data_IF_732941459731
#
_entry.id   IF_732941459731
#
_cell.length_a   1.000
_cell.length_b   1.000
_cell.length_c   1.000
_cell.angle_alpha   90.00
_cell.angle_beta   90.00
_cell.angle_gamma   90.00
#
_symmetry.space_group_name_H-M   'P 1'
#
loop_
_entity.id
_entity.type
_entity.pdbx_description
1 polymer ?
#
# COMPACT_ATOMS: atom_id res chain seq x y z
N UNK A 1 8.15 5.76 9.75
CA UNK A 1 7.87 7.16 9.06
C UNK A 1 9.18 7.85 8.86
N UNK A 2 10.31 7.66 9.51
CA UNK A 2 11.69 8.57 8.85
C UNK A 2 11.95 7.51 7.98
N UNK A 3 11.78 7.03 7.30
CA UNK A 3 12.77 6.43 6.26
C UNK A 3 11.52 6.06 5.12
N UNK A 4 10.14 6.86 5.13
CA UNK A 4 9.05 6.71 4.32
C UNK A 4 7.96 8.31 4.15
N UNK A 5 7.80 8.66 2.79
CA UNK A 5 6.65 8.98 2.81
C UNK A 5 4.92 8.64 2.85
N UNK A 6 4.30 8.55 3.75
CA UNK A 6 3.11 7.76 3.72
C UNK A 6 2.07 8.97 4.13
N UNK A 7 0.97 7.99 3.42
CA UNK A 7 -0.63 8.60 4.43
C UNK A 7 -0.84 8.69 5.70
N UNK A 8 -1.15 9.63 6.46
CA UNK A 8 -1.66 9.22 7.89
C UNK A 8 -1.68 8.39 8.38
N UNK A 9 -2.58 7.56 7.68
CA UNK A 9 -3.53 6.07 8.03
C UNK A 9 -2.09 5.01 8.77
N UNK A 10 -1.18 4.85 8.53
CA UNK A 10 0.03 4.41 8.55
C UNK A 10 0.80 3.75 7.26
N UNK A 11 1.55 2.52 7.12
CA UNK A 11 2.74 2.13 6.09
C UNK A 11 2.48 0.99 6.63
N UNK A 12 2.46 -0.48 5.52
CA UNK A 12 3.14 -1.70 5.45
C UNK A 12 4.33 -1.93 5.08
N UNK A 13 5.30 -2.41 5.90
CA UNK A 13 6.56 -2.34 5.43
C UNK A 13 6.88 -3.92 5.40
N UNK A 14 6.98 -4.49 4.08
CA UNK A 14 7.15 -5.69 3.74
C UNK A 14 8.90 -6.15 3.75
N UNK A 15 8.95 -6.92 4.49
CA UNK A 15 9.92 -7.47 4.44
C UNK A 15 10.36 -8.91 3.92
N UNK A 16 11.09 -8.88 3.00
CA UNK A 16 11.50 -10.33 2.44
C UNK A 16 12.44 -11.10 2.47
N UNK A 17 12.24 -12.39 2.65
CA UNK A 17 12.49 -13.51 3.18
C UNK A 17 14.31 -13.53 2.77
N UNK A 18 15.72 -13.45 3.47
CA UNK A 18 16.94 -13.48 3.19
C UNK A 18 17.46 -14.43 3.41
N UNK A 19 18.82 -14.83 2.54
CA UNK A 19 19.44 -16.32 2.82
C UNK A 19 19.81 -16.25 4.39
N UNK A 20 19.72 -17.48 5.00
CA UNK A 20 19.84 -17.72 6.68
C UNK A 20 21.45 -18.50 6.46
N UNK A 21 21.94 -19.01 5.26
CA UNK A 21 22.73 -20.10 5.26
C UNK A 21 22.87 -21.11 6.05
N UNK A 22 21.16 -21.66 6.10
CA UNK A 22 21.44 -22.71 6.67
C UNK A 22 20.67 -23.82 5.68
N UNK A 23 20.82 -25.07 5.24
CA UNK A 23 20.76 -25.58 3.91
C UNK A 23 19.28 -26.20 4.80
N UNK A 24 17.88 -25.84 4.13
CA UNK A 24 16.82 -26.20 4.59
C UNK A 24 15.97 -25.94 2.85
N UNK A 25 14.87 -26.61 3.31
CA UNK A 25 13.80 -26.21 1.80
C UNK A 25 12.50 -26.64 2.34
N UNK A 26 11.60 -25.99 2.02
CA UNK A 26 10.13 -26.15 2.23
C UNK A 26 9.12 -26.25 1.12
N UNK A 27 8.62 -27.27 0.94
CA UNK A 27 7.18 -27.67 -0.32
C UNK A 27 6.01 -27.21 0.32
N UNK A 28 5.47 -26.02 -0.43
CA UNK A 28 3.84 -26.78 0.23
C UNK A 28 2.77 -26.48 -0.55
N UNK A 29 2.07 -27.11 -0.21
CA UNK A 29 0.60 -27.70 -1.49
C UNK A 29 -0.65 -27.19 -0.58
N UNK A 30 -1.53 -26.26 -1.42
CA UNK A 30 -3.15 -25.68 -0.80
C UNK A 30 -3.86 -26.20 -1.86
N UNK A 31 -5.26 -26.90 -1.16
CA UNK A 31 -5.92 -27.07 -1.77
C UNK A 31 -7.19 -26.08 -1.54
N UNK A 32 -8.44 -25.31 -2.08
CA UNK A 32 -9.26 -25.54 -1.50
C UNK A 32 -10.75 -24.84 -2.24
N UNK A 33 -12.12 -24.23 -1.82
CA UNK A 33 -12.79 -24.02 -2.54
C UNK A 33 -12.36 -23.04 -3.55
N UNK A 34 -13.53 -23.66 -4.73
CA UNK A 34 -13.25 -22.48 -5.99
C UNK A 34 -11.98 -23.21 -6.92
N UNK A 35 -11.74 -24.12 -6.46
CA UNK A 35 -10.66 -24.87 -7.40
C UNK A 35 -9.45 -24.01 -7.11
N UNK A 36 -9.34 -23.34 -5.97
CA UNK A 36 -8.10 -22.80 -5.64
C UNK A 36 -6.67 -24.19 -5.02
N UNK A 37 -6.47 -24.08 -5.89
CA UNK A 37 -4.32 -24.73 -6.10
C UNK A 37 -3.63 -23.88 -5.96
N UNK A 38 -2.62 -24.21 -5.29
CA UNK A 38 -1.39 -22.88 -4.93
C UNK A 38 0.03 -24.54 -4.88
N UNK A 39 0.68 -24.84 -5.28
CA UNK A 39 2.17 -24.89 -4.51
C UNK A 39 3.07 -23.88 -5.19
N UNK A 40 3.77 -24.11 -3.45
CA UNK A 40 5.07 -23.14 -3.40
C UNK A 40 6.39 -23.90 -2.57
N UNK A 41 7.53 -22.97 -2.90
CA UNK A 41 8.78 -24.15 -2.66
C UNK A 41 9.69 -22.65 -2.01
N UNK A 42 10.42 -23.08 -0.68
CA UNK A 42 11.57 -21.97 -0.40
C UNK A 42 12.58 -22.98 0.06
N UNK A 43 13.98 -22.69 -1.10
CA UNK A 43 15.05 -23.45 -0.41
C UNK A 43 15.91 -22.07 -0.12
N UNK A 44 16.95 -22.37 0.96
CA UNK A 44 17.68 -21.75 1.24
C UNK A 44 19.11 -22.51 1.72
N UNK A 45 20.57 -21.91 2.06
CA UNK A 45 21.71 -22.44 1.62
C UNK A 45 22.61 -21.85 1.56
N UNK A 46 24.08 -22.67 1.23
CA UNK A 46 24.98 -21.90 0.92
C UNK A 46 25.41 -22.40 -0.59
N UNK A 47 26.18 -21.84 -1.55
CA UNK A 47 26.66 -21.79 -3.14
C UNK A 47 28.05 -21.86 -2.86
N UNK A 48 28.85 -21.67 -1.53
CA UNK A 48 30.36 -21.90 -1.51
C UNK A 48 30.77 -22.51 -0.05
N UNK A 49 31.77 -23.36 0.04
CA UNK A 49 32.17 -23.68 1.01
C UNK A 49 32.65 -22.94 2.39
N UNK A 50 32.94 -22.08 1.87
CA UNK A 50 33.08 -21.16 2.90
C UNK A 50 31.99 -20.77 3.58
N UNK A 51 30.86 -20.72 3.05
CA UNK A 51 29.55 -19.69 3.33
C UNK A 51 29.68 -18.15 3.15
N UNK A 52 30.15 -17.90 2.51
CA UNK A 52 30.45 -16.30 2.00
C UNK A 52 29.32 -16.01 0.68
N UNK A 53 28.91 -16.73 0.07
CA UNK A 53 27.80 -17.05 -0.93
C UNK A 53 26.94 -17.40 -0.17
N UNK A 54 25.62 -17.07 -0.28
CA UNK A 54 24.55 -17.67 0.07
C UNK A 54 23.19 -17.41 -0.52
N UNK A 55 22.47 -18.30 -1.01
CA UNK A 55 21.16 -18.25 -1.86
C UNK A 55 19.63 -18.49 -0.73
N UNK A 56 18.87 -17.39 -1.75
CA UNK A 56 17.27 -18.37 -1.13
C UNK A 56 16.32 -18.14 -2.68
N UNK A 57 15.74 -19.46 -2.50
CA UNK A 57 14.83 -19.23 -3.95
C UNK A 57 13.95 -19.53 -3.34
N UNK A 58 12.53 -18.60 -3.79
CA UNK A 58 11.48 -19.01 -3.15
C UNK A 58 10.53 -18.95 -4.58
N UNK A 59 9.32 -19.79 -5.48
CA UNK A 59 8.88 -20.05 -6.59
C UNK A 59 7.21 -20.49 -5.77
N UNK A 60 6.60 -20.01 -6.81
CA UNK A 60 4.74 -20.24 -6.07
C UNK A 60 4.50 -20.31 -7.27
N UNK A 61 3.24 -21.00 -7.74
CA UNK A 61 2.07 -21.12 -8.61
C UNK A 61 0.98 -21.01 -8.23
N UNK A 62 -0.05 -20.60 -8.44
CA UNK A 62 -1.63 -20.51 -8.10
C UNK A 62 -2.82 -20.50 -9.13
N UNK A 63 -3.62 -20.59 -8.92
CA UNK A 63 -4.73 -20.67 -9.76
C UNK A 63 -6.13 -21.26 -8.80
N UNK A 64 -7.12 -20.04 -8.86
CA UNK A 64 -8.40 -19.82 -8.48
C UNK A 64 -9.31 -19.29 -9.19
N UNK A 65 -10.39 -19.80 -9.32
CA UNK A 65 -11.77 -19.57 -9.58
C UNK A 65 -12.47 -18.29 -8.59
N UNK A 66 -13.18 -17.77 -9.02
CA UNK A 66 -14.66 -17.14 -7.61
C UNK A 66 -15.82 -18.00 -7.42
N UNK A 67 -16.68 -17.28 -6.02
CA UNK A 67 -17.63 -17.57 -5.65
C UNK A 67 -18.57 -17.16 -6.90
N UNK A 68 -18.22 -15.86 -7.89
CA UNK A 68 -19.05 -15.56 -9.01
C UNK A 68 -18.64 -16.05 -10.17
N UNK A 69 -19.68 -16.12 -10.87
CA UNK A 69 -19.81 -17.03 -12.38
C UNK A 69 -18.33 -15.81 -13.25
N UNK A 70 -17.47 -16.97 -14.00
CA UNK A 70 -16.29 -16.47 -14.93
C UNK A 70 -15.16 -15.77 -14.25
N UNK A 71 -15.57 -15.33 -12.80
CA UNK A 71 -14.05 -14.51 -12.22
C UNK A 71 -12.88 -15.83 -11.55
N UNK A 72 -11.78 -15.47 -12.04
CA UNK A 72 -10.70 -16.15 -11.79
C UNK A 72 -9.61 -15.60 -11.82
N UNK A 73 -8.36 -16.19 -11.10
CA UNK A 73 -7.08 -15.70 -11.16
C UNK A 73 -6.14 -16.61 -10.85
N UNK A 74 -4.78 -16.59 -11.96
CA UNK A 74 -3.80 -17.52 -12.39
C UNK A 74 -2.50 -16.76 -11.91
N UNK A 75 -1.73 -16.92 -10.93
CA UNK A 75 -0.10 -16.51 -10.58
C UNK A 75 0.79 -17.06 -10.37
N UNK A 76 1.90 -16.84 -11.03
CA UNK A 76 2.97 -17.56 -10.96
C UNK A 76 3.71 -16.51 -10.29
N UNK A 77 5.28 -16.98 -9.53
CA UNK A 77 6.24 -16.18 -8.99
C UNK A 77 7.40 -16.82 -8.91
N UNK A 78 8.69 -16.25 -9.02
CA UNK A 78 9.76 -16.17 -8.81
C UNK A 78 10.84 -15.29 -8.12
N UNK A 79 11.16 -15.80 -6.60
CA UNK A 79 12.25 -14.76 -6.05
C UNK A 79 13.54 -15.24 -5.62
N UNK A 80 14.47 -15.21 -6.73
CA UNK A 80 15.88 -15.67 -6.40
C UNK A 80 16.46 -14.51 -5.25
N UNK A 81 16.99 -14.94 -4.09
CA UNK A 81 17.86 -13.70 -3.47
C UNK A 81 19.54 -14.51 -3.40
N UNK A 82 20.50 -13.79 -3.57
CA UNK A 82 21.86 -13.59 -3.58
C UNK A 82 22.51 -13.17 -2.37
N UNK A 83 23.26 -13.71 -1.02
CA UNK A 83 23.84 -12.69 -0.37
C UNK A 83 25.59 -13.02 -0.25
N UNK A 84 26.32 -12.16 -0.62
CA UNK A 84 27.65 -12.36 -0.69
C UNK A 84 28.69 -11.53 0.65
N UNK A 85 29.03 -11.82 1.46
CA UNK A 85 29.73 -11.40 2.38
C UNK A 85 31.43 -11.21 1.92
N UNK A 86 31.71 -10.01 1.26
CA UNK A 86 32.61 -9.74 0.41
C UNK A 86 33.92 -9.31 1.42
N UNK A 87 33.81 -9.26 2.19
CA UNK A 87 34.45 -9.18 3.69
C UNK A 87 34.15 -9.22 4.92
N UNK A 88 34.78 -9.69 6.28
CA UNK A 88 33.55 -9.90 7.74
C UNK A 88 32.62 -8.24 8.02
N UNK A 89 33.09 -7.23 7.13
CA UNK A 89 32.09 -5.92 8.01
C UNK A 89 31.32 -5.66 6.41
N UNK A 90 31.70 -6.40 5.44
CA UNK A 90 30.81 -5.85 4.11
C UNK A 90 29.73 -6.99 3.49
N UNK A 91 28.78 -6.93 3.53
CA UNK A 91 27.63 -7.62 3.19
C UNK A 91 27.09 -7.05 1.60
N UNK A 92 26.57 -7.75 0.58
CA UNK A 92 26.14 -7.44 -0.47
C UNK A 92 25.35 -7.83 -0.69
N UNK A 93 23.93 -7.47 -1.06
CA UNK A 93 22.19 -8.76 -0.91
C UNK A 93 21.74 -8.26 -2.57
N UNK A 94 21.23 -9.23 -3.28
CA UNK A 94 21.33 -8.55 -5.05
C UNK A 94 19.59 -10.00 -4.71
N UNK A 95 18.47 -9.21 -5.18
CA UNK A 95 17.14 -9.48 -4.53
C UNK A 95 16.29 -9.37 -5.87
N UNK A 96 15.82 -10.70 -6.36
CA UNK A 96 15.21 -10.56 -7.73
C UNK A 96 13.60 -11.33 -7.10
N UNK A 97 12.56 -10.05 -7.87
CA UNK A 97 11.27 -11.02 -8.21
C UNK A 97 10.37 -10.69 -9.14
N UNK A 98 10.18 -11.66 -9.70
CA UNK A 98 9.20 -11.76 -10.83
C UNK A 98 7.73 -11.88 -10.56
N UNK A 99 6.70 -11.71 -10.50
CA UNK A 99 5.39 -12.09 -10.88
C UNK A 99 4.86 -12.24 -12.21
N UNK A 100 4.14 -13.00 -12.21
CA UNK A 100 3.01 -13.24 -13.47
C UNK A 100 1.49 -12.98 -12.99
N UNK A 101 1.03 -12.73 -13.56
CA UNK A 101 -0.96 -12.55 -12.91
C UNK A 101 -2.08 -12.27 -14.07
N UNK A 102 -2.39 -13.40 -14.21
CA UNK A 102 -3.92 -13.52 -14.97
C UNK A 102 -5.32 -13.51 -14.80
N UNK A 103 -6.36 -12.53 -14.69
CA UNK A 103 -7.16 -12.58 -14.15
C UNK A 103 -7.84 -12.18 -15.46
N UNK A 104 -9.65 -12.21 -14.62
CA UNK A 104 -10.42 -11.88 -15.09
C UNK A 104 -10.68 -10.02 -14.96
N UNK A 105 -11.35 -8.99 -15.90
CA UNK A 105 -11.44 -8.06 -16.07
C UNK A 105 -11.60 -7.16 -15.14
N UNK A 106 -10.62 -5.68 -14.96
CA UNK A 106 -10.69 -4.74 -13.23
C UNK A 106 -12.27 -4.49 -13.46
N UNK A 107 -13.28 -4.23 -12.58
CA UNK A 107 -14.16 -3.63 -11.98
C UNK A 107 -15.62 -4.64 -12.05
N UNK A 108 -14.81 -5.85 -12.73
CA UNK A 108 -15.99 -7.26 -12.60
C UNK A 108 -16.60 -7.91 -11.43
N UNK A 109 -15.65 -7.46 -10.33
CA UNK A 109 -16.35 -8.03 -8.92
C UNK A 109 -17.16 -7.00 -8.24
N UNK A 110 -17.76 -5.70 -9.09
CA UNK A 110 -18.34 -4.86 -8.55
C UNK A 110 -20.05 -4.75 -8.82
N UNK A 111 -20.67 -4.84 -7.60
CA UNK A 111 -22.37 -5.25 -7.99
C UNK A 111 -22.76 -3.63 -7.64
N UNK A 112 -23.64 -3.48 -8.72
CA UNK A 112 -24.35 -2.09 -9.06
C UNK A 112 -25.73 -2.60 -9.05
N UNK A 113 -26.84 -1.89 -8.15
CA UNK A 113 -28.29 -1.83 -7.85
C UNK A 113 -28.88 -0.45 -7.73
N UNK A 114 -30.23 -0.41 -8.53
CA UNK A 114 -30.71 0.25 -8.01
C UNK A 114 -31.63 0.31 -6.94
N UNK A 115 -31.77 -0.69 -6.37
CA UNK A 115 -32.67 -1.03 -5.23
C UNK A 115 -31.31 -1.35 -3.73
N UNK A 116 -30.19 -0.72 -4.15
CA UNK A 116 -29.23 -0.42 -2.71
C UNK A 116 -28.54 -1.56 -2.51
N UNK A 117 -27.57 -1.47 -0.90
CA UNK A 117 -27.04 -2.46 -0.64
C UNK A 117 -27.01 -3.88 -0.53
N UNK A 118 -26.60 -5.18 -1.08
CA UNK A 118 -26.94 -6.10 -0.76
C UNK A 118 -28.02 -6.40 -1.14
N UNK A 119 -28.66 -6.56 -2.62
CA UNK A 119 -30.01 -6.44 -3.35
C UNK A 119 -30.06 -7.73 -4.17
N UNK A 120 -28.60 -7.67 -4.69
CA UNK A 120 -28.24 -8.70 -5.74
C UNK A 120 -28.05 -10.08 -5.57
N UNK A 121 -27.76 -11.43 -5.73
CA UNK A 121 -27.47 -12.26 -5.13
C UNK A 121 -25.56 -12.52 -5.11
N UNK A 122 -25.27 -13.43 -4.15
CA UNK A 122 -23.75 -13.22 -3.87
C UNK A 122 -22.97 -13.79 -5.24
N UNK A 123 -23.40 -14.84 -5.85
CA UNK A 123 -22.67 -14.55 -6.54
C UNK A 123 -22.57 -14.16 -8.12
N UNK A 124 -23.49 -12.32 -8.14
CA UNK A 124 -24.09 -12.20 -9.36
C UNK A 124 -22.61 -11.38 -9.69
N UNK A 125 -22.59 -11.90 -10.86
CA UNK A 125 -21.47 -11.28 -12.02
C UNK A 125 -21.35 -10.32 -13.10
N UNK A 126 -21.31 -9.22 -13.34
CA UNK A 126 -21.94 -8.73 -14.36
C UNK A 126 -20.57 -9.03 -15.65
N UNK A 127 -19.49 -9.65 -15.10
CA UNK A 127 -18.50 -10.42 -16.79
C UNK A 127 -18.86 -10.91 -17.47
N UNK A 128 -18.08 -11.32 -19.16
CA UNK A 128 -18.64 -11.86 -19.60
C UNK A 128 -17.42 -12.94 -20.01
N UNK A 129 -17.80 -14.40 -20.26
CA UNK A 129 -16.74 -14.71 -20.33
C UNK A 129 -15.74 -14.69 -21.46
N UNK A 130 -16.33 -14.04 -22.63
CA UNK A 130 -15.44 -13.51 -23.49
C UNK A 130 -14.36 -12.89 -23.93
N UNK A 131 -14.49 -11.47 -22.97
CA UNK A 131 -13.48 -10.72 -22.78
C UNK A 131 -11.97 -11.54 -22.58
N UNK A 132 -11.13 -10.84 -23.51
CA UNK A 132 -9.95 -10.86 -23.09
C UNK A 132 -9.56 -10.88 -21.42
N UNK A 133 -8.62 -11.61 -20.84
CA UNK A 133 -8.12 -11.52 -19.45
C UNK A 133 -6.93 -9.99 -19.25
N UNK A 134 -7.16 -9.66 -18.15
CA UNK A 134 -6.02 -8.89 -17.75
C UNK A 134 -4.73 -9.93 -17.14
N UNK A 135 -3.98 -9.43 -17.90
CA UNK A 135 -2.36 -9.75 -17.46
C UNK A 135 -1.39 -8.88 -16.83
N UNK A 136 -0.83 -9.20 -15.66
CA UNK A 136 0.22 -8.44 -15.08
C UNK A 136 1.40 -9.15 -15.41
N UNK A 137 2.56 -8.02 -15.64
CA UNK A 137 4.31 -8.85 -15.32
C UNK A 137 4.80 -7.59 -14.55
N UNK A 138 4.77 -8.27 -13.22
CA UNK A 138 5.71 -7.31 -12.41
C UNK A 138 6.76 -7.97 -12.01
N UNK A 139 8.09 -7.18 -12.17
CA UNK A 139 9.68 -7.39 -12.20
C UNK A 139 10.01 -6.06 -10.74
N UNK A 140 10.81 -6.81 -9.98
CA UNK A 140 11.51 -6.06 -8.75
C UNK A 140 12.72 -6.35 -8.84
N UNK A 141 13.85 -5.34 -8.54
CA UNK A 141 15.00 -5.62 -8.60
C UNK A 141 15.64 -4.65 -7.33
N UNK A 142 16.47 -5.05 -6.29
CA UNK A 142 16.80 -4.86 -4.71
C UNK A 142 18.15 -5.09 -4.64
N UNK A 143 18.65 -3.85 -4.50
CA UNK A 143 20.31 -4.06 -4.23
C UNK A 143 20.26 -3.76 -3.05
N UNK A 144 21.03 -4.16 -2.28
CA UNK A 144 21.37 -3.59 -0.61
C UNK A 144 22.79 -3.84 -0.50
N UNK A 145 23.38 -3.00 0.24
CA UNK A 145 24.57 -3.12 0.24
C UNK A 145 24.70 -2.49 2.36
N UNK A 146 25.83 -3.45 3.67
CA UNK A 146 25.46 -3.16 4.46
C UNK A 146 26.99 -3.23 4.68
N UNK A 147 27.30 -2.21 5.53
CA UNK A 147 28.77 -2.19 6.13
C UNK A 147 28.84 -2.14 7.61
N UNK A 148 29.71 -2.50 8.07
CA UNK A 148 29.57 -2.69 9.67
C UNK A 148 31.29 -1.61 10.27
N UNK A 149 31.23 -0.67 10.46
CA UNK A 149 32.36 -0.01 10.98
C UNK A 149 33.16 -0.25 11.85
N UNK A 150 32.16 -0.79 12.86
CA UNK A 150 32.52 -1.56 14.07
C UNK A 150 31.23 -1.58 15.07
N UNK A 151 31.44 -2.51 16.22
CA UNK A 151 30.63 -3.14 16.82
C UNK A 151 28.94 -1.88 16.81
N UNK A 152 29.00 -0.61 16.89
CA UNK A 152 27.78 0.77 17.62
C UNK A 152 27.54 1.33 16.13
N UNK A 153 28.44 0.97 14.86
CA UNK A 153 28.05 1.69 14.11
C UNK A 153 27.84 1.28 12.36
N UNK A 154 26.69 0.82 11.58
CA UNK A 154 26.33 0.37 10.49
C UNK A 154 26.03 1.46 9.28
N UNK A 155 26.52 1.53 8.21
CA UNK A 155 26.16 1.93 6.96
C UNK A 155 24.97 0.57 6.02
N UNK A 156 23.82 1.41 5.81
CA UNK A 156 23.11 0.74 4.34
C UNK A 156 23.04 1.54 3.55
N UNK A 157 23.27 1.04 2.52
CA UNK A 157 22.93 1.20 1.13
C UNK A 157 22.04 0.34 0.54
N UNK A 158 20.90 1.41 -0.30
CA UNK A 158 19.54 -0.06 -0.76
C UNK A 158 19.59 1.16 -2.21
N UNK A 159 18.95 0.44 -3.08
CA UNK A 159 18.48 0.40 -4.08
C UNK A 159 17.38 -0.82 -4.73
N UNK A 160 16.41 0.39 -5.39
CA UNK A 160 15.01 -0.90 -5.86
C UNK A 160 14.33 -0.14 -7.33
N UNK A 161 14.38 -1.33 -7.93
CA UNK A 161 13.69 -0.87 -9.20
C UNK A 161 12.40 -1.55 -9.47
N UNK A 162 11.65 -0.72 -10.02
CA UNK A 162 9.88 -1.78 -9.71
C UNK A 162 9.66 -1.49 -11.36
N UNK A 163 9.04 -2.51 -12.23
CA UNK A 163 8.73 -2.01 -13.24
C UNK A 163 7.10 -3.45 -13.26
N UNK A 164 6.36 -2.78 -12.84
CA UNK A 164 4.63 -3.47 -13.35
C UNK A 164 4.20 -2.98 -14.41
N UNK A 165 3.90 -3.90 -15.59
CA UNK A 165 3.53 -3.81 -16.70
C UNK A 165 2.06 -4.54 -16.87
N UNK A 166 0.95 -4.02 -16.46
CA UNK A 166 -0.30 -4.68 -16.97
C UNK A 166 -1.52 -4.36 -18.67
N UNK A 167 -1.57 -5.15 -18.92
CA UNK A 167 -2.58 -5.07 -20.00
C UNK A 167 -3.62 -5.77 -20.13
N UNK A 168 -4.62 -4.70 -20.30
CA UNK A 168 -6.45 -5.79 -20.06
C UNK A 168 -7.52 -4.87 -20.01
N UNK A 169 -8.36 -4.61 -19.73
CA UNK A 169 -9.66 -3.75 -19.78
C UNK A 169 -10.30 -3.79 -18.49
N UNK A 170 -11.44 -3.36 -18.05
CA UNK A 170 -12.04 -2.39 -17.12
C UNK A 170 -13.56 -2.61 -17.21
N UNK A 171 -14.63 -3.22 -16.64
CA UNK A 171 -15.91 -3.18 -16.84
C UNK A 171 -16.41 -1.87 -15.59
N UNK A 172 -17.37 -1.27 -16.29
CA UNK A 172 -17.99 -0.57 -15.86
C UNK A 172 -19.33 -0.35 -16.41
N UNK A 173 -20.94 0.35 -15.52
CA UNK A 173 -21.79 0.59 -15.85
C UNK A 173 -21.51 1.69 -17.27
N UNK A 174 -22.37 2.25 -18.04
CA UNK A 174 -23.06 2.74 -18.74
C UNK A 174 -23.62 3.65 -18.23
N UNK A 175 -24.97 2.76 -18.21
CA UNK A 175 -26.17 3.28 -18.04
C UNK A 175 -26.34 2.38 -16.79
N UNK A 176 -27.43 2.35 -16.11
CA UNK A 176 -28.34 1.46 -15.38
C UNK A 176 -29.91 2.43 -15.26
N UNK A 177 -30.93 1.63 -15.11
CA UNK A 177 -32.11 2.16 -14.79
C UNK A 177 -32.91 1.60 -13.66
N UNK A 178 -33.83 2.13 -13.38
CA UNK A 178 -34.47 2.04 -12.35
C UNK A 178 -35.26 0.49 -12.33
N UNK A 179 -35.28 -0.42 -13.86
CA UNK A 179 -36.15 -1.58 -13.77
C UNK A 179 -34.62 -2.49 -13.62
N UNK A 180 -33.34 -1.81 -13.45
CA UNK A 180 -32.44 -3.04 -13.79
C UNK A 180 -31.37 -3.18 -15.18
N UNK A 181 -32.25 -2.21 -16.09
CA UNK A 181 -31.31 -2.39 -17.16
C UNK A 181 -30.42 -1.74 -17.28
N UNK A 182 -29.37 -1.98 -17.67
CA UNK A 182 -27.94 -1.93 -17.82
C UNK A 182 -27.28 -2.00 -19.36
N UNK A 183 -26.14 -1.11 -19.77
CA UNK A 183 -25.25 -0.84 -20.88
C UNK A 183 -23.65 -1.27 -19.76
N UNK A 184 -23.22 -1.95 -20.21
CA UNK A 184 -22.13 -2.56 -19.60
C UNK A 184 -20.93 -1.84 -20.34
N UNK A 185 -19.69 -1.22 -20.32
CA UNK A 185 -18.83 -0.21 -20.88
C UNK A 185 -17.75 -1.62 -20.65
N UNK A 186 -17.05 -1.94 -21.86
CA UNK A 186 -15.80 -2.09 -21.62
C UNK A 186 -14.19 -1.50 -22.22
N UNK A 187 -13.64 -0.80 -21.15
CA UNK A 187 -12.49 0.11 -21.18
C UNK A 187 -11.29 -0.39 -21.62
N UNK A 188 -10.43 0.02 -22.42
CA UNK A 188 -9.09 -0.43 -22.15
C UNK A 188 -8.46 -0.11 -21.06
N UNK A 189 -7.60 -0.97 -20.86
CA UNK A 189 -7.12 -0.50 -18.66
C UNK A 189 -5.35 -1.07 -18.97
N UNK A 190 -4.52 -0.39 -20.07
CA UNK A 190 -3.50 -0.57 -19.86
C UNK A 190 -2.82 0.06 -18.90
N UNK A 191 -1.50 -0.40 -18.21
CA UNK A 191 -1.27 0.35 -17.73
C UNK A 191 0.42 -0.32 -17.57
N UNK A 192 1.66 0.90 -17.38
CA UNK A 192 2.71 0.76 -16.89
C UNK A 192 3.72 1.48 -15.51
N UNK A 193 3.67 0.99 -14.69
CA UNK A 193 4.53 1.66 -13.67
C UNK A 193 5.92 1.50 -13.46
N UNK A 194 7.13 2.33 -13.45
CA UNK A 194 8.19 2.38 -13.77
C UNK A 194 8.74 2.91 -12.12
N UNK A 195 9.31 2.32 -11.54
CA UNK A 195 10.00 3.18 -9.84
C UNK A 195 11.34 3.01 -10.02
N UNK A 196 12.09 3.84 -9.60
CA UNK A 196 13.08 3.91 -8.57
C UNK A 196 13.32 4.42 -7.44
N UNK A 197 14.16 3.64 -6.51
CA UNK A 197 14.37 4.30 -5.34
C UNK A 197 15.49 3.96 -4.88
N UNK A 198 16.17 5.25 -3.94
CA UNK A 198 17.73 4.67 -3.51
C UNK A 198 17.39 5.60 -2.06
N UNK A 199 18.19 4.53 -1.13
CA UNK A 199 18.34 5.49 0.00
C UNK A 199 19.79 4.74 0.35
N UNK A 200 20.19 5.80 1.41
CA UNK A 200 21.19 5.70 2.18
C UNK A 200 21.36 5.91 3.51
N UNK A 201 21.32 5.03 4.77
CA UNK A 201 21.06 5.33 6.76
C UNK A 201 22.63 4.95 6.96
N UNK A 202 22.69 5.60 8.10
CA UNK A 202 23.26 5.45 9.43
C UNK A 202 23.15 4.69 10.61
N UNK A 203 23.02 3.81 11.21
CA UNK A 203 22.28 2.96 12.25
C UNK A 203 23.91 3.20 13.19
N UNK A 204 23.31 4.39 14.26
CA UNK A 204 24.71 4.38 15.27
C UNK A 204 24.11 4.29 16.73
N UNK A 205 25.20 3.45 17.51
CA UNK A 205 24.75 3.85 19.28
C UNK A 205 26.33 4.55 19.62
N UNK A 206 25.69 5.69 20.76
CA UNK A 206 26.42 6.43 21.12
C UNK A 206 26.44 6.61 22.83
N UNK A 207 27.08 6.92 23.79
CA UNK A 207 26.89 7.28 25.24
C UNK A 207 27.40 9.10 25.28
N UNK A 208 26.81 9.57 25.54
CA UNK A 208 27.19 10.67 26.41
C UNK A 208 26.98 11.26 27.69
N UNK A 209 27.97 11.03 28.55
CA UNK A 209 27.72 10.58 30.39
C UNK A 209 27.07 9.46 30.45
N UNK A 210 26.05 9.65 30.97
CA UNK A 210 24.58 8.77 31.60
C UNK A 210 23.56 8.58 30.58
N UNK A 211 23.46 9.28 29.38
CA UNK A 211 23.07 9.23 28.46
C UNK A 211 23.49 8.48 27.66
N UNK A 212 22.42 7.11 26.69
CA UNK A 212 22.66 6.33 25.84
C UNK A 212 22.33 7.19 24.36
N UNK A 213 22.49 7.07 23.55
CA UNK A 213 22.10 7.67 21.88
C UNK A 213 21.84 6.14 20.87
N UNK A 214 20.47 6.27 20.60
CA UNK A 214 20.28 5.25 19.17
C UNK A 214 19.89 5.98 18.28
N UNK A 215 20.77 6.15 17.32
CA UNK A 215 20.62 7.26 16.06
C UNK A 215 20.26 6.34 15.03
N UNK A 216 19.40 7.18 13.72
CA UNK A 216 19.42 7.02 12.58
C UNK A 216 19.19 8.55 11.90
N UNK A 217 20.10 8.09 11.07
CA UNK A 217 20.57 9.75 9.94
C UNK A 217 20.27 8.74 8.83
N UNK A 218 19.86 9.56 7.78
CA UNK A 218 19.82 9.71 6.17
C UNK A 218 19.51 10.25 5.38
N UNK A 219 19.22 9.53 3.99
CA UNK A 219 18.88 10.30 2.75
C UNK A 219 18.06 9.44 1.98
N UNK A 220 17.34 9.92 1.21
CA UNK A 220 16.47 8.65 0.29
C UNK A 220 15.55 9.79 -0.61
N UNK A 221 15.86 8.94 -2.01
CA UNK A 221 15.31 9.49 -3.22
C UNK A 221 14.35 8.60 -4.14
N UNK A 222 13.29 8.92 -4.75
CA UNK A 222 12.56 8.11 -5.63
C UNK A 222 12.02 9.11 -6.38
N UNK A 223 11.83 8.38 -7.95
CA UNK A 223 11.22 8.85 -9.01
C UNK A 223 10.32 7.31 -9.46
N UNK A 224 9.21 7.92 -9.56
CA UNK A 224 8.16 6.98 -10.15
C UNK A 224 7.86 7.95 -11.50
N UNK A 225 7.45 6.78 -12.66
CA UNK A 225 6.83 6.84 -14.01
C UNK A 225 5.55 6.08 -13.97
N UNK A 226 4.50 6.65 -14.24
CA UNK A 226 2.91 5.86 -14.81
C UNK A 226 2.87 6.17 -16.07
N UNK A 227 2.26 5.66 -16.88
CA UNK A 227 1.71 5.62 -18.40
C UNK A 227 0.25 4.78 -18.10
N UNK A 228 -0.99 5.88 -18.13
CA UNK A 228 -2.27 4.43 -18.47
C UNK A 228 -3.32 4.83 -19.57
N UNK A 229 -3.58 3.79 -20.02
CA UNK A 229 -4.51 4.54 -21.53
C UNK A 229 -5.75 3.49 -20.71
N UNK A 230 -6.81 4.32 -21.00
CA UNK A 230 -8.16 4.68 -20.81
C UNK A 230 -8.86 5.09 -21.92
N UNK A 231 -8.40 5.07 -22.80
CA UNK A 231 -8.66 6.32 -23.69
C UNK A 231 -9.75 5.77 -25.04
N UNK A 232 -9.70 4.27 -24.87
CA UNK A 232 -10.90 3.61 -25.34
C UNK A 232 -12.14 3.02 -25.05
N UNK A 233 -13.08 2.61 -24.91
CA UNK A 233 -14.69 2.76 -24.01
C UNK A 233 -15.26 2.20 -25.50
N UNK A 234 -16.25 0.69 -25.11
CA UNK A 234 -16.76 -0.03 -26.28
C UNK A 234 -18.30 -0.42 -25.27
N UNK A 235 -19.16 -0.41 -25.51
CA UNK A 235 -20.50 -0.64 -25.10
C UNK A 235 -20.60 -2.12 -25.38
N UNK A 236 -21.02 -3.17 -24.64
CA UNK A 236 -21.47 -4.21 -24.90
C UNK A 236 -22.87 -4.68 -25.01
N UNK A 237 -23.31 -3.70 -24.72
CA UNK A 237 -25.16 -4.48 -24.57
C UNK A 237 -26.04 -2.85 -25.08
N UNK A 238 -27.38 -3.14 -25.76
CA UNK A 238 -27.91 -1.87 -25.83
C UNK A 238 -29.05 -1.93 -24.52
N UNK A 239 -30.20 -1.04 -25.08
CA UNK A 239 -31.14 -1.00 -23.68
C UNK A 239 -31.69 -1.93 -23.97
N UNK A 240 -32.14 -2.62 -22.83
CA UNK A 240 -32.98 -3.41 -22.64
C UNK A 240 -32.40 -5.01 -22.61
N UNK A 241 -31.35 -4.88 -23.44
CA UNK A 241 -30.56 -6.51 -24.14
C UNK A 241 -29.49 -7.04 -22.61
N UNK A 242 -29.38 -6.22 -21.57
CA UNK A 242 -29.15 -6.92 -20.78
C UNK A 242 -29.63 -5.87 -19.22
N UNK A 243 -29.91 -6.99 -18.29
CA UNK A 243 -31.12 -6.78 -16.84
C UNK A 243 -30.28 -7.57 -15.97
N UNK A 244 -29.95 -6.73 -14.65
CA UNK A 244 -28.84 -7.05 -13.86
C UNK A 244 -30.11 -8.13 -12.65
N UNK A 245 -30.83 -8.08 -12.60
CA UNK A 245 -31.90 -9.21 -12.09
C UNK A 245 -32.12 -10.37 -12.79
N UNK A 246 -32.08 -10.33 -14.54
CA UNK A 246 -31.93 -11.78 -15.23
C UNK A 246 -30.80 -11.56 -15.70
N UNK A 247 -29.72 -12.37 -15.09
CA UNK A 247 -28.36 -12.33 -15.60
C UNK A 247 -28.41 -13.24 -16.36
N UNK A 248 -29.30 -14.16 -16.90
CA UNK A 248 -29.61 -15.04 -17.87
C UNK A 248 -29.41 -15.07 -19.30
N UNK A 249 -28.61 -14.26 -20.25
CA UNK A 249 -27.93 -13.57 -21.79
C UNK A 249 -28.99 -14.36 -22.19
N UNK A 250 -29.76 -13.96 -22.96
CA UNK A 250 -31.12 -14.45 -23.99
C UNK A 250 -30.11 -14.47 -25.75
N UNK A 251 -29.19 -15.49 -25.44
CA UNK A 251 -27.81 -15.96 -26.66
C UNK A 251 -26.60 -16.36 -26.10
N UNK A 252 -26.34 -15.75 -24.94
CA UNK A 252 -24.97 -16.08 -24.39
C UNK A 252 -23.62 -15.06 -25.02
N UNK A 253 -23.92 -14.27 -25.60
CA UNK A 253 -22.91 -13.18 -26.31
C UNK A 253 -23.34 -11.56 -26.03
N UNK A 254 -22.64 -10.42 -25.90
CA UNK A 254 -23.20 -8.79 -25.71
C UNK A 254 -23.57 -8.48 -26.66
N UNK A 255 -24.73 -7.59 -27.06
CA UNK A 255 -25.33 -7.44 -28.34
C UNK A 255 -24.88 -6.73 -29.07
N UNK A 256 -23.46 -6.05 -28.48
CA UNK A 256 -22.39 -5.34 -29.92
C UNK A 256 -20.95 -6.79 -29.95
N UNK A 257 -21.23 -7.78 -29.60
CA UNK A 257 -20.02 -8.57 -29.20
C UNK A 257 -18.92 -8.29 -28.72
N UNK A 258 -17.64 -8.59 -28.59
CA UNK A 258 -16.45 -8.12 -27.68
C UNK A 258 -15.59 -7.32 -27.79
N UNK A 259 -15.13 -5.84 -27.71
CA UNK A 259 -14.20 -5.69 -28.13
C UNK A 259 -13.09 -5.84 -28.88
N UNK A 260 -12.20 -5.18 -29.65
CA UNK A 260 -10.77 -5.20 -30.25
C UNK A 260 -9.69 -3.96 -30.05
N UNK A 261 -8.75 -4.10 -28.95
CA UNK A 261 -8.42 -2.69 -28.92
C UNK A 261 -7.14 -2.71 -29.44
N UNK A 262 -6.79 -1.23 -30.51
CA UNK A 262 -5.66 -2.13 -30.76
C UNK A 262 -4.37 -0.91 -30.01
N UNK A 263 -3.48 -2.13 -29.80
CA UNK A 263 -2.00 -1.87 -28.92
C UNK A 263 -0.78 -2.22 -30.39
N UNK A 264 -1.17 -1.51 -31.60
CA UNK A 264 0.05 -1.61 -32.50
C UNK A 264 0.83 -0.59 -31.93
N UNK A 265 0.58 0.44 -31.36
CA UNK A 265 1.59 1.87 -30.31
C UNK A 265 1.99 1.32 -28.79
N UNK A 266 3.27 1.48 -28.81
CA UNK A 266 3.49 1.15 -27.48
C UNK A 266 2.59 1.97 -26.21
N UNK A 267 2.55 1.54 -24.98
CA UNK A 267 1.80 1.87 -24.30
C UNK A 267 2.46 3.37 -23.73
N UNK A 268 3.24 3.81 -23.82
CA UNK A 268 4.16 5.21 -23.39
C UNK A 268 3.77 6.28 -24.92
N UNK A 269 3.30 5.67 -26.11
CA UNK A 269 3.03 6.74 -27.08
C UNK A 269 1.52 6.86 -26.83
N UNK A 270 0.56 5.98 -26.93
CA UNK A 270 -0.78 5.88 -26.90
C UNK A 270 -1.24 6.72 -25.53
N UNK A 271 -0.62 6.52 -23.77
CA UNK A 271 -0.59 7.53 -22.76
C UNK A 271 0.09 8.63 -22.52
N UNK A 272 0.25 9.36 -23.93
CA UNK A 272 1.27 10.65 -23.61
C UNK A 272 0.46 11.68 -23.08
N UNK A 273 -0.81 11.77 -23.11
CA UNK A 273 -1.59 12.90 -22.12
C UNK A 273 -1.87 12.04 -20.63
N UNK A 274 -1.59 11.24 -20.41
CA UNK A 274 -2.51 10.40 -19.36
C UNK A 274 -1.20 9.09 -18.38
N UNK A 275 -0.07 10.58 -18.35
CA UNK A 275 1.16 9.83 -17.68
C UNK A 275 0.99 11.08 -15.96
N UNK A 276 1.59 10.01 -15.30
CA UNK A 276 1.46 10.73 -13.88
C UNK A 276 3.42 10.82 -13.74
N UNK A 277 4.26 11.47 -12.93
CA UNK A 277 5.26 11.33 -12.45
C UNK A 277 5.16 12.11 -11.07
N UNK A 278 6.60 11.37 -10.35
CA UNK A 278 6.41 12.03 -8.94
C UNK A 278 7.93 11.93 -8.42
N UNK A 279 8.39 12.79 -8.08
CA UNK A 279 9.98 12.11 -7.55
C UNK A 279 10.14 12.97 -6.32
N UNK A 280 10.98 12.94 -5.54
CA UNK A 280 11.01 12.94 -4.28
C UNK A 280 12.81 13.04 -3.77
N UNK A 281 13.32 13.89 -3.02
CA UNK A 281 14.31 13.72 -1.79
C UNK A 281 13.83 13.79 -0.58
N UNK A 282 14.10 13.03 0.51
CA UNK A 282 13.95 13.13 2.08
C UNK A 282 15.52 13.35 2.71
N UNK A 283 15.09 13.90 3.83
CA UNK A 283 16.20 13.89 4.82
C UNK A 283 16.21 13.59 6.11
N UNK A 284 16.59 12.94 6.60
CA UNK A 284 15.99 12.87 8.16
C UNK A 284 17.00 11.94 9.17
N UNK A 285 16.89 12.58 10.06
CA UNK A 285 17.71 12.27 11.35
C UNK A 285 16.75 11.88 12.93
N UNK A 286 16.92 10.94 13.52
CA UNK A 286 15.77 10.27 14.50
C UNK A 286 17.35 10.03 15.88
N UNK A 287 16.81 10.64 16.80
CA UNK A 287 17.82 10.05 18.04
C UNK A 287 16.72 9.58 19.26
N UNK A 288 16.92 8.57 19.91
CA UNK A 288 16.84 7.45 20.84
C UNK A 288 17.25 7.40 22.20
N UNK A 289 17.31 9.06 22.86
CA UNK A 289 18.17 9.44 24.14
C UNK A 289 17.38 8.37 25.37
N UNK A 290 18.73 7.76 25.80
CA UNK A 290 18.07 6.39 27.04
C UNK A 290 18.54 7.31 28.25
N UNK A 291 17.76 7.47 29.24
CA UNK A 291 17.86 7.82 30.48
C UNK A 291 17.36 6.81 31.58
N UNK A 292 18.16 6.84 32.74
CA UNK A 292 18.35 6.22 34.17
C UNK A 292 18.15 4.30 33.41
N UNK A 293 19.40 4.28 32.85
CA UNK A 293 19.84 3.00 32.39
C UNK A 293 18.38 2.19 31.39
N UNK A 294 18.13 2.91 30.15
CA UNK A 294 17.08 3.46 29.32
C UNK A 294 15.98 2.78 29.90
N UNK A 295 15.49 2.97 31.05
CA UNK A 295 14.09 3.12 31.79
C UNK A 295 13.02 4.39 30.98
N UNK A 296 13.79 5.44 30.60
CA UNK A 296 13.48 6.23 29.84
C UNK A 296 13.84 6.68 28.87
N UNK A 297 12.86 6.71 27.95
CA UNK A 297 13.64 6.87 26.85
C UNK A 297 12.68 8.00 25.54
N UNK A 298 13.38 8.80 25.46
CA UNK A 298 12.97 10.36 24.35
C UNK A 298 13.40 9.79 22.95
N UNK A 299 12.30 9.64 22.11
CA UNK A 299 12.22 10.00 20.67
C UNK A 299 12.64 11.18 20.06
N UNK A 300 13.32 11.72 19.25
CA UNK A 300 13.44 12.92 18.60
C UNK A 300 13.85 12.91 17.31
N UNK A 301 12.76 13.29 16.59
CA UNK A 301 13.13 12.48 14.92
C UNK A 301 12.28 13.96 14.12
N UNK A 302 13.11 14.08 12.93
CA UNK A 302 12.57 15.16 11.62
C UNK A 302 13.11 14.19 10.42
N UNK A 303 12.25 14.61 9.33
CA UNK A 303 12.12 14.49 8.27
C UNK A 303 11.96 15.63 8.04
N UNK A 304 12.74 15.77 6.57
CA UNK A 304 12.80 17.03 5.42
C UNK A 304 12.60 16.51 4.21
N UNK A 305 11.10 16.71 3.85
CA UNK A 305 11.16 16.30 1.83
C UNK A 305 11.12 17.23 1.23
N UNK A 306 11.34 17.02 -0.16
CA UNK A 306 10.86 17.86 -1.31
C UNK A 306 10.35 16.90 -2.21
N UNK A 307 9.56 17.25 -2.81
CA UNK A 307 8.48 16.03 -3.93
C UNK A 307 8.51 16.93 -4.82
N UNK A 308 8.25 16.88 -5.54
CA UNK A 308 7.66 17.25 -7.32
C UNK A 308 6.70 16.22 -7.95
N UNK A 309 5.72 16.14 -7.90
CA UNK A 309 4.45 15.90 -9.55
C UNK A 309 4.06 16.52 -10.41
N UNK A 310 3.28 15.77 -10.82
CA UNK A 310 2.41 15.80 -12.20
C UNK A 310 1.60 14.82 -12.75
N UNK A 311 0.50 15.60 -13.54
CA UNK A 311 -0.78 13.88 -13.40
C UNK A 311 -1.50 14.65 -14.83
N UNK A 312 -1.71 13.67 -16.05
CA UNK A 312 -2.57 14.13 -17.17
C UNK A 312 -1.90 15.42 -17.66
N UNK A 313 -0.83 15.75 -17.72
CA UNK A 313 -0.50 16.70 -18.45
C UNK A 313 -0.94 18.43 -17.65
N UNK A 314 -0.67 18.28 -16.51
CA UNK A 314 -1.05 19.03 -15.50
C UNK A 314 0.31 20.11 -15.21
N UNK A 315 0.01 21.26 -14.55
CA UNK A 315 1.52 22.24 -14.62
C UNK A 315 2.40 20.78 -13.66
N UNK A 316 3.91 20.89 -13.29
CA UNK A 316 4.44 20.57 -12.31
C UNK A 316 4.18 20.77 -10.90
N UNK A 317 4.13 20.17 -9.48
CA UNK A 317 3.81 21.12 -8.67
C UNK A 317 5.06 20.75 -7.93
N UNK A 318 5.56 21.96 -6.99
CA UNK A 318 6.93 21.20 -5.93
C UNK A 318 6.26 21.91 -4.63
N UNK A 319 6.71 20.75 -3.75
CA UNK A 319 6.12 20.89 -2.29
C UNK A 319 7.79 20.67 -1.30
N UNK A 320 7.46 21.34 -0.05
CA UNK A 320 8.66 20.75 0.65
C UNK A 320 7.47 21.15 2.28
N UNK A 321 7.99 19.76 2.63
CA UNK A 321 7.75 19.39 4.04
C UNK A 321 8.62 19.08 5.19
N UNK A 322 8.35 19.37 6.63
CA UNK A 322 9.00 18.87 7.64
C UNK A 322 8.15 18.33 8.69
N UNK A 323 8.66 16.57 8.33
CA UNK A 323 7.60 16.02 9.96
C UNK A 323 8.61 15.50 10.83
N UNK A 324 7.91 16.28 11.85
CA UNK A 324 8.25 16.15 13.38
C UNK A 324 7.82 14.74 13.73
N UNK A 325 8.81 13.83 14.68
CA UNK A 325 8.45 12.92 15.44
C UNK A 325 8.83 13.27 17.42
N UNK A 326 8.01 13.09 18.14
CA UNK A 326 8.70 12.91 19.35
C UNK A 326 7.80 11.87 20.06
N UNK A 327 8.38 11.38 20.69
CA UNK A 327 8.22 9.79 21.53
C UNK A 327 8.67 10.00 22.55
N UNK A 328 8.17 9.36 24.06
CA UNK A 328 8.19 9.02 25.27
C UNK A 328 8.10 7.67 25.30
N UNK A 329 8.82 6.89 26.36
CA UNK A 329 8.89 5.37 26.69
C UNK A 329 9.04 5.42 28.20
N UNK A 330 8.08 5.00 29.05
CA UNK A 330 8.63 4.97 30.42
C UNK A 330 8.41 3.34 30.96
N UNK A 331 9.40 2.58 31.11
CA UNK A 331 9.10 1.44 31.88
C UNK A 331 8.93 1.41 33.38
N UNK A 332 8.06 1.13 33.69
CA UNK A 332 7.36 1.43 35.01
C UNK A 332 8.27 0.63 35.85
N UNK A 333 7.71 -0.66 35.39
CA UNK A 333 8.98 -1.97 36.15
C UNK A 333 9.30 -2.78 34.27
N UNK A 334 10.03 -4.34 35.04
CA UNK A 334 10.38 -4.85 33.61
C UNK A 334 9.33 -5.19 32.77
N UNK A 335 8.28 -5.39 33.07
CA UNK A 335 7.11 -6.37 32.22
C UNK A 335 6.24 -4.91 31.80
N UNK A 336 5.84 -3.69 32.55
CA UNK A 336 5.15 -2.92 32.12
C UNK A 336 5.76 -1.35 31.96
N UNK A 337 5.66 -1.06 30.07
CA UNK A 337 5.64 0.31 30.05
C UNK A 337 4.69 1.24 29.98
N UNK A 338 4.77 2.11 29.61
CA UNK A 338 3.88 3.24 29.29
C UNK A 338 4.29 4.45 27.89
N UNK A 339 3.58 4.80 26.81
CA UNK A 339 4.54 5.73 25.85
C UNK A 339 3.59 6.54 25.71
N UNK A 340 3.95 7.59 25.13
CA UNK A 340 3.23 9.12 24.45
C UNK A 340 4.03 8.99 23.27
N UNK A 341 3.24 9.41 21.67
CA UNK A 341 3.56 9.93 20.98
C UNK A 341 2.94 11.04 19.80
N UNK A 342 3.72 11.99 19.64
CA UNK A 342 3.48 12.45 18.24
C UNK A 342 4.43 12.21 16.81
N UNK A 343 3.54 12.48 15.94
CA UNK A 343 4.25 12.42 14.50
C UNK A 343 3.31 13.09 13.52
N UNK A 344 4.03 13.71 12.64
CA UNK A 344 3.52 13.81 11.82
C UNK A 344 3.83 13.57 10.40
N UNK A 345 2.94 13.23 9.22
CA UNK A 345 3.15 12.92 7.81
C UNK A 345 2.42 13.61 7.27
N UNK A 346 2.95 13.86 5.48
CA UNK A 346 2.39 14.59 4.53
C UNK A 346 2.08 13.63 3.33
N UNK A 347 1.10 14.18 2.74
CA UNK A 347 0.93 13.49 1.56
C UNK A 347 0.82 14.78 0.48
N UNK A 348 1.62 15.13 -0.43
CA UNK A 348 1.58 16.11 -1.44
C UNK A 348 0.32 15.82 -2.38
N UNK A 349 -0.50 17.10 -2.79
CA UNK A 349 -2.18 16.73 -3.90
C UNK A 349 -1.54 17.90 -4.98
N UNK A 350 -2.07 16.99 -6.27
CA UNK A 350 -2.14 17.95 -7.37
C UNK A 350 -3.89 19.06 -7.47
N UNK A 351 -3.64 19.97 -7.95
CA UNK A 351 -4.60 21.04 -8.51
C UNK A 351 -4.41 22.24 -7.93
N UNK A 352 -5.55 22.46 -8.53
CA UNK A 352 -5.73 23.96 -8.58
C UNK A 352 -7.32 24.80 -7.91
N UNK A 353 -7.47 26.05 -7.05
CA UNK A 353 -8.14 26.61 -6.74
C UNK A 353 -8.59 27.65 -7.73
N UNK A 354 -10.23 27.53 -7.79
CA UNK A 354 -10.37 28.47 -8.35
C UNK A 354 -9.89 29.98 -8.43
N UNK A 355 -9.44 30.51 -7.22
CA UNK A 355 -8.74 31.50 -6.84
C UNK A 355 -7.37 31.78 -8.04
N UNK A 356 -6.87 30.88 -8.78
CA UNK A 356 -5.70 30.32 -9.13
C UNK A 356 -4.55 29.74 -8.22
N UNK A 357 -4.89 29.39 -7.11
CA UNK A 357 -4.11 29.16 -5.93
C UNK A 357 -3.56 27.59 -6.18
N UNK A 358 -2.76 27.13 -5.91
CA UNK A 358 -2.34 25.72 -5.56
C UNK A 358 -3.43 25.32 -4.09
N UNK A 359 -3.84 24.09 -4.34
CA UNK A 359 -4.08 23.29 -3.38
C UNK A 359 -2.92 23.10 -2.24
N UNK A 360 -2.83 23.00 -0.83
CA UNK A 360 -1.97 22.18 0.51
C UNK A 360 -1.91 21.29 0.07
N UNK A 361 -0.98 20.64 0.20
CA UNK A 361 -0.71 18.84 1.04
C UNK A 361 -2.04 18.74 1.85
N UNK A 362 -1.81 17.26 2.14
CA UNK A 362 -3.01 17.24 2.67
C UNK A 362 -1.74 16.88 4.32
N UNK A 363 -1.74 17.09 5.19
CA UNK A 363 -1.08 17.05 6.57
C UNK A 363 -1.97 15.71 7.58
N UNK A 364 -1.26 14.55 8.31
CA UNK A 364 -1.65 14.09 9.07
C UNK A 364 -0.99 14.43 10.40
N UNK A 365 -1.51 14.95 11.87
CA UNK A 365 -1.04 14.93 12.89
C UNK A 365 -1.50 13.66 13.57
N UNK A 366 -0.94 12.77 13.98
CA UNK A 366 -0.95 11.72 15.02
C UNK A 366 -0.76 11.90 16.55
N UNK A 367 -1.57 12.14 17.51
CA UNK A 367 -1.32 11.47 18.76
C UNK A 367 -1.84 10.22 19.14
N UNK A 368 -0.70 9.70 20.12
CA UNK A 368 -1.20 8.41 20.55
C UNK A 368 -0.54 7.75 21.83
N UNK A 369 -1.41 7.50 23.06
CA UNK A 369 -0.58 6.98 23.95
C UNK A 369 -0.90 5.56 24.35
N UNK A 370 -0.29 5.02 24.78
CA UNK A 370 -0.64 3.65 25.51
C UNK A 370 0.13 2.91 26.75
N UNK A 371 -0.28 1.47 27.38
CA UNK A 371 0.27 1.11 28.12
C UNK A 371 0.32 -0.66 27.54
N UNK A 372 1.83 -1.27 28.10
CA UNK A 372 2.09 -2.50 27.25
C UNK A 372 2.33 -3.30 28.29
N UNK A 373 1.97 -4.23 28.99
CA UNK A 373 2.64 -5.39 29.78
C UNK A 373 2.67 -6.78 29.55
N UNK A 374 3.60 -7.07 29.96
CA UNK A 374 3.67 -8.80 30.01
C UNK A 374 3.50 -9.69 31.65
N UNK A 375 2.89 -10.74 31.47
CA UNK A 375 2.42 -11.55 32.52
C UNK A 375 3.04 -12.50 32.45
N UNK A 376 3.02 -13.41 33.76
CA UNK A 376 3.76 -14.88 33.58
C UNK A 376 4.95 -15.15 33.10
N UNK A 377 6.20 -14.53 33.51
CA UNK A 377 6.96 -14.72 32.51
C UNK A 377 6.90 -14.48 31.12
N UNK A 378 6.31 -13.37 30.32
CA UNK A 378 6.46 -13.36 29.18
C UNK A 378 5.39 -14.17 28.02
N UNK A 379 4.53 -15.22 28.85
CA UNK A 379 3.60 -15.92 28.35
C UNK A 379 1.98 -15.35 27.85
N UNK A 380 1.91 -14.18 28.64
CA UNK A 380 0.84 -13.31 28.18
C UNK A 380 1.43 -12.07 27.72
N UNK A 381 1.20 -11.14 26.44
CA UNK A 381 0.91 -9.88 26.63
C UNK A 381 -0.49 -9.23 26.34
N UNK A 382 -0.12 -7.94 27.36
CA UNK A 382 -1.22 -7.47 26.52
C UNK A 382 -1.17 -5.93 26.43
N UNK A 383 -1.70 -5.23 24.96
CA UNK A 383 -1.37 -3.77 24.99
C UNK A 383 -3.23 -2.95 24.53
N UNK A 384 -2.73 -1.86 25.48
CA UNK A 384 -3.67 -0.83 25.31
C UNK A 384 -3.72 0.72 24.80
N UNK A 385 -3.87 1.08 23.51
CA UNK A 385 -3.59 2.15 22.95
C UNK A 385 -4.75 3.39 22.82
N UNK A 386 -4.73 4.61 23.30
CA UNK A 386 -5.80 5.27 22.99
C UNK A 386 -4.69 6.24 21.38
N UNK A 387 -5.88 7.05 20.45
CA UNK A 387 -5.11 7.94 19.78
C UNK A 387 -5.44 8.69 18.88
N UNK A 388 -5.58 9.91 18.67
CA UNK A 388 -6.20 11.05 17.68
C UNK A 388 -5.67 11.49 16.28
N UNK A 389 -6.27 11.09 15.19
CA UNK A 389 -5.41 11.42 14.22
C UNK A 389 -6.27 12.58 13.51
N UNK A 390 -5.73 13.77 13.18
CA UNK A 390 -6.54 14.60 12.43
C UNK A 390 -5.55 15.06 10.92
N UNK A 391 -6.43 14.80 10.36
CA UNK A 391 -5.80 14.80 9.25
C UNK A 391 -6.54 15.90 8.03
N UNK A 392 -5.75 17.14 7.87
CA UNK A 392 -6.31 18.92 7.25
C UNK A 392 -5.83 18.92 5.93
N UNK A 393 -6.33 19.91 5.56
CA UNK A 393 -6.14 20.46 3.59
C UNK A 393 -7.05 19.24 3.47
N UNK A 394 -7.92 18.30 3.45
CA UNK A 394 -8.67 17.13 2.15
C UNK A 394 -9.37 18.17 1.53
N UNK A 395 -9.23 17.55 0.27
CA UNK A 395 -10.17 18.18 -1.25
C UNK A 395 -10.92 17.65 -1.61
N UNK A 396 -12.11 18.39 -2.18
CA UNK A 396 -12.97 17.82 -3.09
C UNK A 396 -13.29 18.46 -4.46
N UNK A 397 -13.82 18.27 -5.22
CA UNK A 397 -14.27 18.87 -6.53
C UNK A 397 -14.63 20.35 -5.80
N UNK A 398 -14.51 21.52 -6.86
CA UNK A 398 -15.24 22.80 -6.89
C UNK A 398 -16.77 22.24 -6.62
N UNK A 399 -17.94 22.88 -6.28
CA UNK A 399 -19.11 22.32 -6.15
C UNK A 399 -19.82 23.72 -7.52
N UNK A 400 -18.77 24.53 -8.25
CA UNK A 400 -19.34 25.64 -9.04
C UNK A 400 -18.52 25.08 -10.89
N UNK A 401 -17.94 23.54 -10.22
CA UNK A 401 -17.25 23.26 -11.54
C UNK A 401 -18.34 23.28 -12.58
N UNK A 402 -18.03 24.03 -13.97
CA UNK A 402 -18.46 23.41 -15.21
C UNK A 402 -18.37 21.77 -15.81
N UNK A 403 -18.83 21.24 -16.23
CA UNK A 403 -17.96 20.06 -16.91
C UNK A 403 -17.24 19.65 -17.46
N UNK A 404 -16.05 20.99 -17.66
CA UNK A 404 -15.00 21.03 -18.44
C UNK A 404 -13.80 21.68 -17.42
N UNK A 405 -14.65 22.33 -16.42
CA UNK A 405 -13.78 22.63 -15.48
C UNK A 405 -13.01 21.71 -14.04
N UNK A 406 -12.05 21.58 -13.21
CA UNK A 406 -11.54 20.68 -12.97
C UNK A 406 -10.72 21.15 -11.43
N UNK A 407 -11.28 22.66 -11.03
CA UNK A 407 -11.02 23.18 -9.78
C UNK A 407 -11.11 21.92 -8.58
N UNK A 408 -10.12 22.46 -7.42
CA UNK A 408 -10.88 21.51 -6.12
C UNK A 408 -11.00 22.84 -4.95
N UNK A 409 -11.69 22.53 -4.47
CA UNK A 409 -11.63 23.40 -2.82
C UNK A 409 -10.95 22.26 -1.70
N UNK A 410 -10.27 23.05 -0.61
CA UNK A 410 -10.34 22.26 0.63
C UNK A 410 -10.77 22.36 1.24
N UNK A 411 -11.92 21.36 1.66
CA UNK A 411 -13.57 21.08 2.24
C UNK A 411 -12.65 21.13 3.28
N UNK A 412 -11.67 20.95 4.55
CA UNK A 412 -11.58 21.02 5.86
C UNK A 412 -10.63 19.99 6.44
N UNK A 413 -10.92 19.62 7.21
CA UNK A 413 -10.03 18.56 8.22
C UNK A 413 -11.57 17.27 8.48
N UNK A 414 -10.82 15.97 8.53
CA UNK A 414 -11.19 14.95 9.18
C UNK A 414 -10.43 14.76 10.03
N UNK A 415 -11.38 14.10 11.14
CA UNK A 415 -10.83 13.15 12.85
C UNK A 415 -10.98 12.00 13.40
N UNK A 416 -10.14 10.93 13.40
CA UNK A 416 -10.23 9.81 13.52
C UNK A 416 -9.63 9.71 14.83
N UNK A 417 -10.58 8.97 16.10
CA UNK A 417 -9.93 8.85 17.55
C UNK A 417 -10.49 7.09 17.71
N UNK A 418 -10.04 6.57 18.52
CA UNK A 418 -9.67 5.25 18.57
C UNK A 418 -9.19 4.68 19.87
N UNK A 419 -9.75 3.86 20.43
CA UNK A 419 -8.98 2.77 21.23
C UNK A 419 -8.58 1.25 20.70
N UNK A 420 -7.53 0.50 21.06
CA UNK A 420 -7.10 -0.35 20.76
C UNK A 420 -6.83 -1.53 21.75
N UNK A 421 -7.01 -2.75 21.63
CA UNK A 421 -6.43 -3.67 22.53
C UNK A 421 -6.28 -5.02 22.13
N UNK A 422 -4.53 -5.17 22.44
CA UNK A 422 -4.42 -6.19 22.12
C UNK A 422 -4.19 -6.96 23.28
N UNK A 423 -4.35 -8.52 22.95
CA UNK A 423 -4.03 -9.75 24.01
C UNK A 423 -3.66 -10.73 23.02
N UNK A 424 -2.42 -11.30 23.56
CA UNK A 424 -1.56 -12.51 23.11
C UNK A 424 -1.22 -13.21 24.09
N UNK A 425 -1.63 -14.79 23.81
CA UNK A 425 -0.61 -15.67 24.75
C UNK A 425 -0.86 -16.77 25.16
N UNK A 426 -0.35 -17.60 25.50
CA UNK A 426 -0.03 -18.99 25.62
C UNK A 426 -1.16 -19.63 26.70
N UNK A 427 -2.57 -20.20 26.34
CA UNK A 427 -2.98 -20.75 27.79
C UNK A 427 -2.69 -21.63 28.47
N UNK A 428 -2.76 -23.04 27.49
CA UNK A 428 -1.47 -24.39 27.82
C UNK A 428 -0.37 -24.56 26.87
N UNK A 429 0.38 -25.75 27.39
CA UNK A 429 0.95 -25.69 25.95
C UNK A 429 0.86 -25.89 24.52
N UNK A 430 0.81 -25.40 23.63
CA UNK A 430 0.72 -25.68 22.61
C UNK A 430 -0.62 -24.99 22.26
N UNK A 431 -0.99 -24.34 22.93
CA UNK A 431 -2.34 -23.46 22.64
C UNK A 431 -1.91 -22.23 23.37
N UNK A 432 -2.22 -21.10 22.07
CA UNK A 432 -2.00 -20.03 22.22
C UNK A 432 -3.48 -19.17 21.79
N UNK A 433 -3.81 -18.02 22.11
CA UNK A 433 -4.65 -16.76 21.26
C UNK A 433 -4.69 -15.69 20.86
N UNK A 434 -4.82 -15.31 20.04
CA UNK A 434 -4.95 -14.20 19.86
C UNK A 434 -5.69 -12.93 19.84
N UNK A 435 -6.21 -12.29 20.70
CA UNK A 435 -7.16 -11.35 20.28
C UNK A 435 -6.91 -9.96 20.62
N UNK A 436 -7.53 -9.56 19.18
CA UNK A 436 -7.57 -7.79 19.18
C UNK A 436 -8.94 -7.26 19.45
N UNK A 437 -8.83 -5.62 19.52
CA UNK A 437 -10.39 -5.32 19.39
C UNK A 437 -10.09 -3.81 18.91
N UNK A 438 -10.93 -3.32 17.98
CA UNK A 438 -10.46 -1.50 18.11
C UNK A 438 -11.85 -1.25 17.44
N UNK A 439 -11.95 -0.08 18.19
CA UNK A 439 -12.87 1.02 18.55
C UNK A 439 -12.40 2.06 17.89
N UNK A 440 -13.16 2.71 16.67
CA UNK A 440 -12.85 4.20 16.27
C UNK A 440 -14.04 5.00 15.09
N UNK A 441 -13.68 6.39 15.82
CA UNK A 441 -14.91 7.30 15.34
C UNK A 441 -13.99 7.94 14.52
N UNK A 442 -14.38 7.80 13.10
CA UNK A 442 -13.80 8.97 12.34
C UNK A 442 -14.95 10.13 11.46
N UNK A 443 -15.06 11.00 11.63
CA UNK A 443 -15.61 11.76 11.30
C UNK A 443 -14.80 13.62 10.78
N UNK A 444 -15.97 13.97 9.87
CA UNK A 444 -15.59 15.31 8.96
C UNK A 444 -15.72 16.45 10.76
N UNK A 445 -14.38 16.77 10.90
CA UNK A 445 -14.30 18.02 12.12
C UNK A 445 -14.01 19.52 11.65
N UNK A 446 -13.98 19.35 10.60
CA UNK A 446 -14.19 21.03 9.65
C UNK A 446 -14.44 20.86 8.29
N UNK A 447 -15.21 21.52 7.72
CA UNK A 447 -15.94 21.53 6.28
C UNK A 447 -16.34 22.83 5.79
N UNK A 448 -16.27 22.72 4.70
CA UNK A 448 -17.03 24.10 3.82
C UNK A 448 -17.73 23.59 2.76
N UNK A 449 -17.72 22.07 2.72
CA UNK A 449 -18.61 21.52 1.74
C UNK A 449 -20.29 21.12 2.30
N UNK A 450 -21.32 21.77 1.81
CA UNK A 450 -22.15 21.25 2.35
C UNK A 450 -23.05 19.94 1.93
N UNK A 451 -22.60 19.27 1.38
CA UNK A 451 -22.84 17.85 1.15
C UNK A 451 -22.12 16.63 2.10
N UNK A 452 -21.48 17.18 2.60
CA UNK A 452 -20.00 16.54 4.01
C UNK A 452 -20.05 17.58 5.36
N UNK A 453 -21.09 18.01 6.04
CA UNK A 453 -21.29 19.08 6.97
C UNK A 453 -20.20 18.18 8.06
N UNK A 454 -19.43 19.23 9.01
CA UNK A 454 -19.09 18.47 10.42
C UNK A 454 -19.73 17.61 10.71
N UNK A 455 -19.59 16.79 11.71
CA UNK A 455 -20.18 15.75 12.28
C UNK A 455 -20.38 14.57 11.36
N UNK A 456 -20.35 14.80 9.66
CA UNK A 456 -20.86 13.14 8.86
C UNK A 456 -19.27 12.49 9.26
N UNK A 457 -19.95 11.35 9.13
CA UNK A 457 -19.52 10.24 9.22
C UNK A 457 -18.75 9.51 7.72
N UNK A 458 -17.33 8.90 7.45
CA UNK A 458 -17.26 8.96 6.31
C UNK A 458 -17.57 7.32 5.93
N UNK A 459 -18.24 7.17 5.20
CA UNK A 459 -18.69 6.09 4.50
C UNK A 459 -17.65 4.62 4.21
N UNK A 460 -17.82 3.31 4.97
CA UNK A 460 -16.76 2.49 4.77
C UNK A 460 -15.94 2.50 5.92
N UNK A 461 -16.48 2.67 7.12
CA UNK A 461 -15.52 2.45 8.52
C UNK A 461 -16.93 1.60 9.03
N UNK A 462 -16.52 0.62 9.87
CA UNK A 462 -17.22 0.21 10.92
C UNK A 462 -16.93 0.68 12.12
N UNK A 463 -17.62 0.94 13.11
CA UNK A 463 -18.24 1.19 14.57
C UNK A 463 -16.73 0.38 15.42
#
# INVERSE_FOLDING_TARGET
FMMSNGEPSGIYNVVTKKPTGQTKGEATFTYGSYDFYRAAIDLDGKLDQTGRLLYRFNAMGQTTNSHRAHEFAKRYSIAPVISYQLDPKTKLTAEYNFQYMQSSNIGSYYAFSPDGYATLPQDYSILEPGLEPTTVNDHTLILNLQHQFNKDWKLTAQTAYFNYNRQGSSMWPGSLSANGDMIRNVSIADAINEMKFGQLYLNGKAQTGQVSHTVLAGFDAGDKHAWYDWSKSFALDSIGTYNIYNTKYNGGSPYYGYPSFDRSKSLKERANNTQITQSYVGLYLQDVLGFFNDRLLLTLAGRYTYVKDSSYGTTQTKERHFSPRVGLNFSIDENTSVYALYDQTFSPKMGMLRSGKKVKPITGNNWEAGIKRNWFNNRWSTSLTVYQILKDNETSSDPQNTPQESYLIQVGQSKSKGVEIDVQGEIVKNLSVIANYAYTDYKVSKSVNASQPVGTRLPGYAK
#
